data_IF_296825854848
#
_entry.id   IF_296825854848
#
_cell.length_a   1.000
_cell.length_b   1.000
_cell.length_c   1.000
_cell.angle_alpha   90.00
_cell.angle_beta   90.00
_cell.angle_gamma   90.00
#
_symmetry.space_group_name_H-M   'P 1'
#
loop_
_entity.id
_entity.type
_entity.pdbx_description
1 polymer ?
#
# COMPACT_ATOMS: atom_id res chain seq x y z
N UNK A 1 11.61 -55.22 -46.45
CA UNK A 1 11.21 -54.15 -46.20
C UNK A 1 11.28 -53.05 -47.40
N UNK A 2 10.20 -53.03 -47.95
CA UNK A 2 10.52 -52.32 -49.08
C UNK A 2 10.71 -50.59 -49.57
N UNK A 3 10.89 -50.34 -50.94
CA UNK A 3 11.11 -48.56 -50.20
C UNK A 3 10.00 -47.95 -50.43
N UNK A 4 8.70 -48.44 -50.84
CA UNK A 4 7.73 -47.47 -50.41
C UNK A 4 7.50 -47.83 -48.78
N UNK A 5 7.40 -48.79 -47.76
CA UNK A 5 7.02 -49.17 -46.73
C UNK A 5 8.37 -48.01 -45.85
N UNK A 6 9.33 -48.02 -46.08
CA UNK A 6 10.75 -46.89 -45.73
C UNK A 6 9.91 -45.36 -45.88
N UNK A 7 9.59 -44.95 -47.49
CA UNK A 7 8.88 -43.37 -47.10
C UNK A 7 7.92 -43.37 -46.36
N UNK A 8 6.82 -44.41 -46.30
CA UNK A 8 5.70 -44.50 -45.32
C UNK A 8 6.28 -44.12 -43.71
N UNK A 9 7.02 -45.08 -43.18
CA UNK A 9 7.63 -44.42 -42.05
C UNK A 9 8.57 -43.22 -41.93
N UNK A 10 8.99 -42.78 -42.87
CA UNK A 10 9.70 -41.77 -42.79
C UNK A 10 8.80 -40.18 -42.71
N UNK A 11 7.55 -40.49 -43.17
CA UNK A 11 6.23 -39.29 -43.51
C UNK A 11 5.68 -39.36 -41.91
N UNK A 12 5.61 -40.90 -41.40
CA UNK A 12 5.30 -41.06 -40.01
C UNK A 12 5.68 -40.16 -38.92
N UNK A 13 6.95 -40.99 -39.21
CA UNK A 13 7.57 -40.04 -38.36
C UNK A 13 7.42 -38.68 -38.06
N UNK A 14 8.13 -38.09 -39.42
CA UNK A 14 8.14 -36.30 -39.50
C UNK A 14 6.28 -35.77 -39.32
N UNK A 15 6.02 -36.48 -39.45
CA UNK A 15 4.30 -35.89 -39.08
C UNK A 15 4.47 -35.90 -37.56
N UNK A 16 4.64 -36.82 -36.90
CA UNK A 16 4.55 -37.27 -35.53
C UNK A 16 5.65 -36.28 -34.72
N UNK A 17 6.75 -36.25 -34.99
CA UNK A 17 7.68 -34.65 -35.12
C UNK A 17 7.09 -33.46 -34.88
N UNK A 18 6.20 -33.14 -35.94
CA UNK A 18 5.03 -31.92 -36.00
C UNK A 18 4.22 -31.80 -35.26
N UNK A 19 3.64 -32.77 -35.18
CA UNK A 19 2.46 -32.68 -33.90
C UNK A 19 3.11 -32.75 -32.45
N UNK A 20 3.95 -33.24 -32.08
CA UNK A 20 4.67 -33.08 -31.06
C UNK A 20 5.55 -32.13 -30.68
N UNK A 21 5.96 -31.25 -31.72
CA UNK A 21 6.60 -29.92 -31.45
C UNK A 21 5.23 -28.79 -31.03
N UNK A 22 4.11 -29.47 -31.85
CA UNK A 22 3.07 -28.43 -31.48
C UNK A 22 2.65 -28.60 -30.14
N UNK A 23 2.39 -29.36 -29.54
CA UNK A 23 2.08 -29.95 -28.20
C UNK A 23 2.72 -29.43 -27.43
N UNK A 24 3.91 -29.36 -27.63
CA UNK A 24 5.44 -28.84 -26.93
C UNK A 24 4.79 -27.15 -26.80
N UNK A 25 4.75 -26.48 -27.60
CA UNK A 25 4.58 -25.09 -28.12
C UNK A 25 3.37 -24.86 -27.23
N UNK A 26 2.04 -25.58 -27.80
CA UNK A 26 0.88 -25.41 -26.43
C UNK A 26 0.68 -25.30 -25.48
N UNK A 27 1.71 -26.24 -24.69
CA UNK A 27 1.92 -26.78 -23.16
C UNK A 27 2.51 -25.15 -22.91
N UNK A 28 3.49 -24.93 -23.62
CA UNK A 28 4.50 -23.52 -22.75
C UNK A 28 3.91 -22.60 -23.01
N UNK A 29 2.97 -22.57 -23.59
CA UNK A 29 1.81 -20.96 -23.97
C UNK A 29 1.31 -21.11 -22.97
N UNK A 30 0.59 -22.08 -22.30
CA UNK A 30 -0.28 -22.47 -21.60
C UNK A 30 0.58 -21.84 -20.11
N UNK A 31 1.72 -22.40 -19.98
CA UNK A 31 2.44 -22.34 -18.47
C UNK A 31 2.94 -20.94 -18.92
N UNK A 32 3.11 -20.04 -19.48
CA UNK A 32 3.48 -18.54 -19.60
C UNK A 32 2.61 -18.02 -19.23
N UNK A 33 0.83 -18.32 -19.54
CA UNK A 33 -0.03 -17.66 -19.20
C UNK A 33 -0.66 -17.54 -17.80
N UNK A 34 -0.38 -19.27 -17.51
CA UNK A 34 -0.21 -19.27 -15.98
C UNK A 34 0.16 -18.46 -14.85
N UNK A 35 1.97 -18.55 -15.63
CA UNK A 35 3.09 -17.65 -15.01
C UNK A 35 2.61 -16.20 -14.72
N UNK A 36 1.87 -15.90 -15.47
CA UNK A 36 1.23 -14.20 -16.05
C UNK A 36 0.47 -14.11 -14.75
N UNK A 37 -0.08 -14.74 -13.89
CA UNK A 37 -0.85 -14.70 -13.04
C UNK A 37 -0.37 -14.01 -11.86
N UNK A 38 -0.62 -12.73 -11.11
CA UNK A 38 -0.20 -12.72 -10.17
C UNK A 38 -1.19 -12.31 -9.25
N UNK A 39 -1.01 -12.25 -7.93
CA UNK A 39 -1.97 -11.52 -6.87
C UNK A 39 -1.84 -10.21 -6.70
N UNK A 40 -2.50 -9.46 -6.22
CA UNK A 40 -2.71 -8.31 -5.69
C UNK A 40 -1.83 -8.34 -3.79
N UNK A 41 -1.33 -6.84 -3.63
CA UNK A 41 -1.09 -7.42 -2.26
C UNK A 41 -2.30 -7.56 -1.19
N UNK A 42 -2.23 -8.13 -0.19
CA UNK A 42 -2.66 -8.36 0.99
C UNK A 42 -3.78 -7.23 1.48
N UNK A 43 -4.99 -7.19 1.52
CA UNK A 43 -6.02 -6.33 2.06
C UNK A 43 -6.89 -7.48 3.27
N UNK A 44 -6.88 -6.42 4.17
CA UNK A 44 -7.81 -7.69 5.42
C UNK A 44 -9.35 -7.84 5.06
N UNK A 45 -9.94 -6.26 4.24
CA UNK A 45 -11.10 -5.93 3.75
C UNK A 45 -11.69 -7.03 2.61
N UNK A 46 -10.58 -7.23 1.72
CA UNK A 46 -10.78 -8.06 0.60
C UNK A 46 -9.72 -8.94 0.70
N UNK A 47 -10.35 -10.14 0.49
CA UNK A 47 -9.20 -11.26 0.91
C UNK A 47 -8.78 -12.24 -0.39
N UNK A 48 -9.78 -11.95 -1.50
CA UNK A 48 -9.47 -12.74 -2.69
C UNK A 48 -10.07 -11.85 -4.15
N UNK A 49 -8.70 -12.20 -4.67
CA UNK A 49 -8.30 -11.92 -6.07
C UNK A 49 -8.57 -12.33 -7.07
N UNK A 50 -8.68 -11.95 -8.29
CA UNK A 50 -8.55 -12.73 -9.85
C UNK A 50 -7.45 -12.08 -10.77
N UNK A 51 -6.82 -12.61 -11.03
CA UNK A 51 -6.16 -12.13 -12.01
C UNK A 51 -6.37 -12.54 -13.39
N UNK A 52 -6.18 -12.36 -14.54
CA UNK A 52 -5.82 -12.82 -16.11
C UNK A 52 -4.33 -12.88 -16.69
N UNK A 53 -4.22 -13.89 -17.28
CA UNK A 53 -2.79 -13.70 -17.81
C UNK A 53 -2.74 -14.19 -19.17
N UNK A 54 -1.94 -13.77 -19.94
CA UNK A 54 -1.56 -14.47 -21.28
C UNK A 54 -0.30 -14.70 -21.69
N UNK A 55 -0.01 -15.91 -22.15
CA UNK A 55 0.99 -16.73 -22.83
C UNK A 55 1.38 -16.82 -24.46
N UNK A 56 2.06 -16.79 -24.45
CA UNK A 56 2.53 -16.60 -26.17
C UNK A 56 3.66 -17.60 -26.00
N UNK A 57 4.22 -18.52 -27.16
CA UNK A 57 4.74 -19.35 -27.29
C UNK A 57 5.43 -19.57 -28.60
N UNK A 58 6.31 -19.38 -29.40
CA UNK A 58 6.50 -20.00 -30.87
C UNK A 58 5.00 -19.61 -31.32
N UNK A 59 4.86 -20.43 -32.14
CA UNK A 59 3.44 -20.42 -32.71
C UNK A 59 2.23 -20.49 -31.87
N UNK A 60 1.97 -20.88 -30.70
CA UNK A 60 0.96 -21.13 -29.95
C UNK A 60 0.79 -20.05 -28.77
N UNK A 61 -0.60 -19.70 -28.43
CA UNK A 61 -0.75 -18.81 -27.21
C UNK A 61 -2.03 -19.28 -26.52
N UNK A 62 -1.81 -18.81 -25.33
CA UNK A 62 -3.22 -19.02 -24.28
C UNK A 62 -3.28 -17.52 -23.37
N UNK A 63 -4.74 -17.68 -22.84
CA UNK A 63 -5.06 -17.10 -21.68
C UNK A 63 -5.12 -17.87 -20.52
N UNK A 64 -5.40 -17.43 -19.57
CA UNK A 64 -5.66 -17.79 -18.24
C UNK A 64 -6.16 -17.19 -17.26
N UNK A 65 -6.73 -17.79 -16.52
CA UNK A 65 -7.66 -16.89 -15.16
C UNK A 65 -7.11 -17.88 -13.87
N UNK A 66 -7.13 -16.75 -12.73
CA UNK A 66 -6.56 -17.30 -11.70
C UNK A 66 -7.55 -16.27 -10.87
N UNK A 67 -7.39 -17.74 -9.11
CA UNK A 67 -7.64 -17.12 -8.01
C UNK A 67 -7.07 -16.84 -7.26
N UNK A 68 -6.99 -16.19 -6.29
CA UNK A 68 -6.19 -16.03 -5.33
C UNK A 68 -6.90 -16.13 -3.59
N UNK A 69 -6.56 -16.39 -2.67
CA UNK A 69 -7.20 -15.96 -1.18
C UNK A 69 -6.28 -16.14 -0.62
N UNK A 70 -6.27 -15.08 0.30
CA UNK A 70 -5.53 -14.71 1.23
C UNK A 70 -6.07 -14.57 2.98
N UNK A 71 -5.78 -15.79 3.81
CA UNK A 71 -6.92 -16.15 4.87
C UNK A 71 -6.31 -15.33 6.06
N UNK A 72 -4.46 -14.94 5.63
CA UNK A 72 -3.82 -13.64 6.32
C UNK A 72 -3.07 -13.15 6.33
N UNK A 73 -2.07 -12.52 6.21
CA UNK A 73 -0.87 -11.64 5.60
C UNK A 73 0.05 -12.60 5.27
N UNK A 74 -0.03 -14.24 5.94
CA UNK A 74 1.26 -14.68 5.94
C UNK A 74 1.11 -15.86 5.26
N UNK A 75 -0.30 -15.78 4.66
CA UNK A 75 -0.82 -17.31 4.06
C UNK A 75 -1.74 -16.84 2.74
N UNK A 76 -1.21 -17.57 1.61
CA UNK A 76 -1.87 -17.48 0.52
C UNK A 76 -2.18 -18.78 -0.28
N UNK A 77 -3.33 -18.83 -1.11
CA UNK A 77 -3.93 -20.00 -1.79
C UNK A 77 -4.40 -19.61 -2.70
N UNK A 78 -3.79 -20.29 -4.25
CA UNK A 78 -4.16 -20.07 -5.30
C UNK A 78 -4.74 -20.96 -6.37
N UNK A 79 -5.53 -21.16 -7.28
CA UNK A 79 -5.78 -21.58 -8.37
C UNK A 79 -5.46 -21.20 -10.01
N UNK A 80 -5.81 -21.77 -10.67
CA UNK A 80 -5.81 -20.84 -11.70
C UNK A 80 -6.19 -22.31 -12.83
N UNK A 81 -6.29 -21.71 -14.28
CA UNK A 81 -7.02 -22.16 -15.18
C UNK A 81 -6.25 -22.14 -16.79
N UNK A 82 -5.48 -22.67 -17.47
CA UNK A 82 -5.09 -21.87 -18.73
C UNK A 82 -6.14 -22.61 -20.08
N UNK A 83 -6.15 -21.71 -20.83
CA UNK A 83 -6.94 -22.17 -22.07
C UNK A 83 -6.17 -21.81 -23.38
N UNK A 84 -6.40 -22.27 -24.76
CA UNK A 84 -5.80 -21.73 -25.50
C UNK A 84 -5.87 -22.68 -26.94
N UNK A 85 -4.84 -23.13 -27.73
CA UNK A 85 -5.21 -24.26 -28.68
C UNK A 85 -4.85 -25.50 -28.45
N UNK A 86 -4.35 -25.79 -27.38
CA UNK A 86 -4.04 -26.89 -26.57
C UNK A 86 -4.96 -27.60 -25.49
N UNK A 87 -4.62 -28.48 -24.61
CA UNK A 87 -5.17 -29.15 -23.62
C UNK A 87 -5.16 -27.80 -22.64
N UNK A 88 -6.39 -27.94 -22.09
CA UNK A 88 -6.39 -26.86 -20.63
C UNK A 88 -5.36 -26.89 -19.55
N UNK A 89 -4.79 -26.36 -19.16
CA UNK A 89 -3.51 -26.56 -17.87
C UNK A 89 -4.43 -25.79 -16.57
N UNK A 90 -3.68 -26.73 -15.47
CA UNK A 90 -4.57 -26.57 -14.30
C UNK A 90 -3.23 -26.21 -13.68
N UNK A 91 -3.30 -25.29 -12.76
CA UNK A 91 -2.55 -25.01 -11.62
C UNK A 91 -3.11 -24.79 -9.86
N UNK A 92 -2.71 -25.21 -9.34
CA UNK A 92 -2.87 -25.04 -7.38
C UNK A 92 -2.06 -25.05 -6.34
N UNK A 93 -1.50 -24.02 -5.56
CA UNK A 93 -0.49 -23.57 -4.88
C UNK A 93 -1.00 -22.73 -3.28
N UNK A 94 -0.33 -23.37 -2.58
CA UNK A 94 -0.21 -22.53 -1.09
C UNK A 94 1.35 -21.87 -1.63
N UNK A 95 1.50 -20.95 -0.90
CA UNK A 95 2.60 -19.84 -0.38
C UNK A 95 2.18 -19.38 1.13
N UNK A 96 3.16 -19.86 2.07
CA UNK A 96 3.36 -18.85 3.30
C UNK A 96 4.63 -18.25 3.00
N UNK A 97 4.97 -17.28 4.24
CA UNK A 97 6.03 -16.65 5.05
C UNK A 97 6.48 -17.20 6.02
N UNK A 98 7.73 -17.61 6.19
CA UNK A 98 8.39 -17.93 6.92
C UNK A 98 9.26 -16.98 7.39
N UNK A 99 9.55 -16.50 9.02
CA UNK A 99 10.54 -16.01 9.52
C UNK A 99 10.12 -15.38 10.83
N UNK A 100 10.37 -14.73 11.57
CA UNK A 100 10.15 -14.20 12.70
C UNK A 100 9.78 -12.62 12.54
N UNK A 101 8.45 -12.36 11.90
CA UNK A 101 7.91 -10.96 11.98
C UNK A 101 7.80 -10.37 13.28
N UNK A 102 8.00 -9.33 12.97
CA UNK A 102 8.03 -8.88 14.41
C UNK A 102 6.49 -8.51 14.92
N UNK A 103 6.62 -9.38 15.97
CA UNK A 103 5.23 -8.96 16.40
C UNK A 103 4.90 -7.12 16.56
N UNK A 104 3.92 -7.44 15.89
CA UNK A 104 3.48 -6.15 15.64
C UNK A 104 3.19 -4.90 14.90
N UNK A 105 2.92 -5.54 13.54
CA UNK A 105 2.41 -4.73 12.48
C UNK A 105 1.68 -6.02 12.10
N UNK A 106 0.57 -5.54 12.36
CA UNK A 106 -1.05 -6.47 11.67
C UNK A 106 -1.32 -4.69 10.61
N UNK A 107 -1.29 -5.82 9.23
CA UNK A 107 -1.64 -4.95 7.96
C UNK A 107 -3.01 -4.43 8.57
N UNK A 108 -3.34 -2.73 8.58
CA UNK A 108 -4.77 -2.10 8.67
C UNK A 108 -5.38 -2.35 7.20
N UNK A 109 -6.74 -2.77 7.77
CA UNK A 109 -7.22 -2.35 6.49
C UNK A 109 -7.53 -0.65 5.74
N UNK A 110 -7.81 -0.66 4.44
CA UNK A 110 -8.10 0.66 4.06
C UNK A 110 -9.46 1.21 5.04
N UNK A 111 -10.16 0.52 5.03
CA UNK A 111 -11.13 1.20 6.23
C UNK A 111 -10.75 1.95 7.85
N UNK A 112 -9.79 1.12 8.31
CA UNK A 112 -9.63 1.11 9.27
C UNK A 112 -8.69 2.23 9.27
N UNK A 113 -7.55 1.99 8.14
CA UNK A 113 -6.76 3.21 8.19
C UNK A 113 -7.37 4.76 7.69
N UNK A 114 -8.39 4.52 6.89
CA UNK A 114 -9.86 5.80 6.48
C UNK A 114 -10.46 6.34 8.11
N UNK A 115 -10.31 5.60 8.80
CA UNK A 115 -10.83 5.60 10.38
C UNK A 115 -9.80 6.51 11.08
N UNK A 116 -8.97 5.89 11.56
CA UNK A 116 -8.04 6.55 11.76
C UNK A 116 -7.63 8.04 11.23
N UNK A 117 -7.24 8.07 9.81
CA UNK A 117 -6.58 9.30 9.43
C UNK A 117 -7.85 10.21 9.35
N UNK A 118 -8.99 10.05 9.92
CA UNK A 118 -10.43 10.87 10.25
C UNK A 118 -10.29 11.25 11.61
N UNK A 119 -10.18 10.14 12.59
CA UNK A 119 -10.02 10.61 13.55
C UNK A 119 -8.80 11.74 13.85
N UNK A 120 -7.89 11.49 13.44
CA UNK A 120 -6.18 12.22 13.31
C UNK A 120 -6.79 13.73 12.90
N UNK A 121 -7.42 13.81 11.43
CA UNK A 121 -7.88 14.80 11.14
C UNK A 121 -8.77 16.16 11.79
N UNK A 122 -9.73 15.15 12.54
CA UNK A 122 -10.63 15.80 13.93
C UNK A 122 -9.62 16.63 14.96
N UNK A 123 -8.73 15.53 15.52
CA UNK A 123 -8.33 16.16 16.27
C UNK A 123 -6.92 17.25 16.63
N UNK A 124 -6.54 17.54 14.98
CA UNK A 124 -6.09 18.34 14.34
C UNK A 124 -6.62 19.82 14.15
N UNK A 125 -8.02 19.96 14.22
CA UNK A 125 -9.19 20.49 13.81
C UNK A 125 -9.12 21.28 15.30
N UNK A 126 -9.67 20.70 16.21
CA UNK A 126 -9.69 20.72 17.64
C UNK A 126 -8.17 21.68 18.36
N UNK A 127 -7.00 21.27 18.18
CA UNK A 127 -5.45 21.18 18.46
C UNK A 127 -5.90 22.84 17.52
N UNK A 128 -6.19 23.34 16.52
CA UNK A 128 -5.95 24.72 15.97
C UNK A 128 -6.92 25.31 16.39
N UNK A 129 -7.81 25.17 16.72
CA UNK A 129 -8.75 25.90 17.56
C UNK A 129 -8.92 26.37 18.97
N UNK A 130 -8.28 25.34 19.54
CA UNK A 130 -7.47 25.38 20.66
C UNK A 130 -6.30 26.53 20.85
N UNK A 131 -5.62 26.29 19.96
CA UNK A 131 -4.36 27.32 19.84
C UNK A 131 -4.75 28.61 19.53
N UNK A 132 -5.64 29.04 18.39
CA UNK A 132 -6.18 30.04 17.80
C UNK A 132 -6.64 31.29 18.97
N UNK A 133 -7.29 29.98 19.86
CA UNK A 133 -7.79 30.93 21.13
C UNK A 133 -7.04 30.55 22.54
N UNK A 134 -6.41 30.25 22.18
CA UNK A 134 -4.94 30.38 23.61
C UNK A 134 -4.38 31.97 23.09
N UNK A 135 -4.30 32.06 21.49
CA UNK A 135 -3.20 33.38 21.19
C UNK A 135 -3.90 34.19 21.46
N UNK A 136 -5.75 34.45 21.49
CA UNK A 136 -6.10 35.32 21.50
C UNK A 136 -6.52 36.11 23.34
N UNK A 137 -6.03 34.75 24.18
CA UNK A 137 -5.87 34.69 25.46
C UNK A 137 -4.52 35.63 25.74
N UNK A 138 -3.70 35.11 24.82
CA UNK A 138 -2.35 35.79 25.74
C UNK A 138 -2.06 37.02 24.96
N UNK A 139 -2.70 37.46 23.70
CA UNK A 139 -2.47 38.92 22.78
C UNK A 139 -3.58 40.04 24.18
N UNK A 140 -4.75 39.36 24.53
CA UNK A 140 -5.37 39.84 25.81
C UNK A 140 -4.76 40.48 26.90
N UNK A 141 -3.86 39.12 27.36
CA UNK A 141 -3.18 39.49 28.82
C UNK A 141 -2.09 40.48 28.31
N UNK A 142 -1.42 40.19 27.16
CA UNK A 142 -0.18 41.41 26.50
C UNK A 142 -1.06 42.77 26.78
N UNK A 143 -2.10 42.91 26.48
CA UNK A 143 -2.63 44.26 26.23
C UNK A 143 -2.93 45.06 27.61
N UNK A 144 -3.69 44.25 28.74
CA UNK A 144 -3.79 44.37 30.32
C UNK A 144 -2.55 44.97 30.57
N UNK A 145 -1.27 43.97 30.32
CA UNK A 145 -0.03 44.27 31.16
C UNK A 145 0.97 45.52 30.58
N UNK A 146 0.49 45.98 29.16
CA UNK A 146 0.35 47.22 28.80
C UNK A 146 0.06 48.04 29.23
N UNK A 147 -1.38 47.98 29.54
CA UNK A 147 -2.42 49.27 30.14
C UNK A 147 -1.26 49.18 31.72
N UNK A 148 -1.11 48.45 32.63
CA UNK A 148 -0.80 48.02 33.82
C UNK A 148 0.70 49.17 34.21
N UNK A 149 1.49 48.55 33.19
CA UNK A 149 2.37 49.23 32.83
C UNK A 149 2.84 51.04 32.61
N UNK A 150 1.69 51.51 31.86
CA UNK A 150 1.12 52.87 31.55
C UNK A 150 0.72 53.45 32.53
N UNK A 151 -0.21 52.40 33.20
CA UNK A 151 -0.82 53.03 34.73
C UNK A 151 0.51 53.58 35.94
N UNK A 152 1.41 52.62 35.85
CA UNK A 152 2.65 52.36 36.81
C UNK A 152 3.56 54.00 36.23
N UNK A 153 3.41 54.12 35.07
CA UNK A 153 4.47 55.15 34.99
C UNK A 153 3.99 56.85 34.78
N UNK A 154 2.56 56.64 34.87
CA UNK A 154 2.07 57.97 35.27
C UNK A 154 1.68 58.30 36.52
N UNK A 155 1.72 56.85 37.46
CA UNK A 155 1.91 57.21 38.84
C UNK A 155 3.35 57.31 39.60
N UNK A 156 4.22 56.53 38.99
CA UNK A 156 5.97 56.86 38.96
C UNK A 156 6.04 58.71 39.02
N UNK A 157 5.27 59.11 38.06
CA UNK A 157 5.57 60.30 37.44
C UNK A 157 5.24 61.59 38.19
N UNK A 158 4.29 61.26 39.36
CA UNK A 158 3.76 61.81 40.63
C UNK A 158 4.14 62.05 41.95
N UNK A 159 5.36 61.70 41.90
CA UNK A 159 6.08 61.97 43.21
C UNK A 159 6.40 63.41 43.41
N UNK A 160 6.03 63.93 44.43
CA UNK A 160 6.32 65.32 44.54
C UNK A 160 7.99 65.48 44.95
N UNK A 161 8.42 66.36 43.96
CA UNK A 161 9.86 66.61 44.45
C UNK A 161 9.55 67.77 45.78
N UNK A 162 9.40 66.72 46.86
CA UNK A 162 9.67 67.65 48.16
C UNK A 162 10.74 66.86 49.21
N UNK A 163 12.19 67.04 49.14
CA UNK A 163 12.82 66.99 50.56
C UNK A 163 13.75 67.66 50.05
N UNK A 164 13.36 69.37 50.82
CA UNK A 164 14.48 70.10 51.68
C UNK A 164 15.53 69.62 51.73
N UNK A 165 16.69 69.84 51.43
CA UNK A 165 18.03 69.52 52.12
C UNK A 165 18.46 71.44 53.54
N UNK A 166 17.74 69.99 54.61
CA UNK A 166 18.34 70.81 55.97
C UNK A 166 20.10 70.67 55.81
N UNK A 167 20.72 72.06 55.46
CA UNK A 167 21.88 71.98 55.57
C UNK A 167 22.00 72.09 57.55
N UNK A 168 22.91 71.14 58.32
CA UNK A 168 23.58 71.78 59.44
C UNK A 168 24.62 73.04 59.75
N UNK A 169 24.25 73.98 59.75
CA UNK A 169 25.44 75.16 60.39
C UNK A 169 26.30 75.10 61.97
N UNK A 170 27.51 75.41 62.20
CA UNK A 170 28.09 75.27 62.97
C UNK A 170 28.77 74.24 64.40
#
# INVERSE_FOLDING_TARGET
VTAANTQQIYRDMNNAYGRLNNNINKAAAGSNALAALHPLDYDPDDKADFAVGYGHYRNANAAAVGAFYHPNENTMVNVGVSLGNGDPGFNAGVSFKIGSGSAGHQAMSKTEMAKVINSQSKEIDALKKDNADKDKRIDALEQKMAEILAKLDKNGSRRPSGLRKTTPQA
#
